data_IF_025786395762
#
_entry.id   IF_025786395762
#
_cell.length_a   1.000
_cell.length_b   1.000
_cell.length_c   1.000
_cell.angle_alpha   90.00
_cell.angle_beta   90.00
_cell.angle_gamma   90.00
#
_symmetry.space_group_name_H-M   'P 1'
#
loop_
_entity.id
_entity.type
_entity.pdbx_description
1 polymer ?
#
# COMPACT_ATOMS: atom_id res chain seq x y z
N UNK A 1 -18.22 13.65 4.92
CA UNK A 1 -18.64 13.26 6.01
C UNK A 1 -19.00 11.70 6.17
N UNK A 2 -18.69 10.64 5.56
CA UNK A 2 -19.41 9.54 5.47
C UNK A 2 -18.31 8.39 5.89
N UNK A 3 -17.16 8.37 5.29
CA UNK A 3 -16.21 7.58 5.39
C UNK A 3 -15.11 7.51 6.79
N UNK A 4 -15.04 8.57 7.37
CA UNK A 4 -14.16 8.43 8.90
C UNK A 4 -15.41 8.31 9.51
N UNK A 5 -16.84 8.07 9.52
CA UNK A 5 -17.95 7.86 10.57
C UNK A 5 -18.05 6.37 10.41
N UNK A 6 -17.78 5.20 10.00
CA UNK A 6 -17.53 4.19 9.42
C UNK A 6 -16.68 3.69 10.19
N UNK A 7 -15.79 3.74 10.23
CA UNK A 7 -14.25 3.51 11.40
C UNK A 7 -14.33 3.50 12.47
N UNK A 8 -15.00 5.38 12.97
CA UNK A 8 -15.01 5.58 14.55
C UNK A 8 -16.34 4.84 15.50
N UNK A 9 -17.11 4.40 14.67
CA UNK A 9 -18.92 3.64 15.39
C UNK A 9 -18.38 2.36 15.93
N UNK A 10 -17.48 1.66 14.85
CA UNK A 10 -17.28 -0.17 15.06
C UNK A 10 -16.22 0.05 16.24
N UNK A 11 -15.13 1.00 16.77
CA UNK A 11 -14.32 1.16 17.69
C UNK A 11 -15.21 1.34 19.18
N UNK A 12 -16.14 2.36 19.10
CA UNK A 12 -16.70 2.63 20.22
C UNK A 12 -17.78 1.79 21.15
N UNK A 13 -18.28 0.34 20.20
CA UNK A 13 -18.93 -0.46 20.36
C UNK A 13 -18.71 -1.48 21.46
N UNK A 14 -17.43 -1.57 21.22
CA UNK A 14 -16.15 -2.75 21.76
C UNK A 14 -15.84 -2.21 23.59
N UNK A 15 -16.21 -0.44 23.82
CA UNK A 15 -15.33 -0.30 25.10
C UNK A 15 -16.58 0.58 26.39
N UNK A 16 -17.94 -0.26 26.04
CA UNK A 16 -19.04 -0.29 26.74
C UNK A 16 -19.79 -1.57 27.69
N UNK A 17 -18.82 -2.57 28.50
CA UNK A 17 -18.73 -3.70 29.24
C UNK A 17 -18.08 -3.56 30.24
N UNK A 18 -17.30 -2.39 31.45
CA UNK A 18 -16.47 -2.32 32.13
C UNK A 18 -16.92 -3.35 33.26
N UNK A 19 -15.90 -4.54 33.31
CA UNK A 19 -14.83 -4.57 34.45
C UNK A 19 -14.06 -5.58 33.86
N UNK A 20 -12.65 -4.65 34.65
CA UNK A 20 -11.27 -4.82 34.13
C UNK A 20 -10.92 -5.91 34.86
N UNK A 21 -9.62 -6.57 34.52
CA UNK A 21 -8.29 -6.86 35.19
C UNK A 21 -7.66 -6.28 34.14
N UNK A 22 -6.45 -6.96 33.12
CA UNK A 22 -5.74 -6.60 32.26
C UNK A 22 -5.71 -6.96 30.85
N UNK A 23 -5.61 -5.71 30.11
CA UNK A 23 -4.79 -5.90 28.60
C UNK A 23 -4.13 -4.69 28.04
N UNK A 24 -2.78 -4.70 27.64
CA UNK A 24 -2.23 -4.09 27.04
C UNK A 24 -2.49 -3.70 25.89
N UNK A 25 -2.58 -2.50 25.68
CA UNK A 25 -2.91 -1.80 24.46
C UNK A 25 -1.62 -1.05 24.11
N UNK A 26 -0.65 -1.33 23.20
CA UNK A 26 0.11 -0.65 23.49
C UNK A 26 -0.53 0.55 22.01
N UNK A 27 -1.04 1.26 22.48
CA UNK A 27 -0.89 2.38 21.35
C UNK A 27 0.25 3.08 21.78
N UNK A 28 1.22 3.55 20.46
CA UNK A 28 1.41 5.16 20.35
C UNK A 28 1.91 5.17 19.27
N UNK A 29 1.41 6.28 18.55
CA UNK A 29 1.27 6.96 17.06
C UNK A 29 2.96 7.29 16.94
N UNK A 30 3.17 7.89 15.60
CA UNK A 30 4.37 8.78 15.41
C UNK A 30 5.59 7.74 14.48
N UNK A 31 6.20 8.41 13.52
CA UNK A 31 7.61 9.01 13.51
C UNK A 31 8.60 8.59 14.64
N UNK A 32 9.71 7.28 13.74
CA UNK A 32 10.75 7.57 14.45
C UNK A 32 11.57 7.99 13.20
N UNK A 33 11.95 8.88 13.27
CA UNK A 33 13.60 9.75 12.60
C UNK A 33 14.66 9.04 14.02
N UNK A 34 15.63 8.61 13.72
CA UNK A 34 17.32 8.33 14.41
C UNK A 34 17.52 8.52 13.72
N UNK A 35 18.30 10.11 14.09
CA UNK A 35 19.38 10.65 14.03
C UNK A 35 19.89 11.09 15.22
N UNK A 36 20.93 10.88 16.13
CA UNK A 36 21.53 11.82 17.00
C UNK A 36 23.00 11.04 17.47
N UNK A 37 24.34 11.75 17.17
CA UNK A 37 25.28 11.02 17.17
C UNK A 37 25.42 11.66 18.49
N UNK A 38 26.14 10.96 19.22
CA UNK A 38 27.18 10.66 20.66
C UNK A 38 28.63 10.77 20.11
N UNK A 39 29.65 11.80 20.13
CA UNK A 39 30.70 11.65 20.01
C UNK A 39 31.43 12.15 21.70
N UNK A 40 31.88 11.02 22.13
CA UNK A 40 32.81 10.93 23.49
C UNK A 40 33.38 10.01 23.06
N UNK A 41 34.99 10.07 23.13
CA UNK A 41 36.21 9.75 23.35
C UNK A 41 36.18 9.01 24.47
N UNK A 42 36.25 7.40 24.29
CA UNK A 42 37.11 7.21 25.51
C UNK A 42 37.82 5.90 25.42
N UNK A 43 38.89 5.19 25.70
CA UNK A 43 40.10 4.66 24.91
C UNK A 43 39.68 2.67 25.26
N UNK A 44 40.11 1.78 24.42
CA UNK A 44 40.12 0.83 24.26
C UNK A 44 39.81 -0.86 24.76
N UNK A 45 39.38 -1.42 23.29
CA UNK A 45 39.40 -2.80 23.27
C UNK A 45 38.93 -3.05 21.52
N UNK A 46 39.67 -3.73 20.84
CA UNK A 46 39.31 -4.77 19.54
C UNK A 46 38.44 -5.47 20.09
N UNK A 47 37.23 -5.69 20.31
CA UNK A 47 36.56 -6.75 19.82
C UNK A 47 36.52 -7.08 18.44
N UNK A 48 36.64 -8.20 17.84
CA UNK A 48 36.35 -8.77 16.50
C UNK A 48 35.12 -8.31 16.19
N UNK A 49 34.81 -6.95 14.99
CA UNK A 49 34.02 -6.63 14.00
C UNK A 49 32.98 -7.99 13.54
N UNK A 50 31.90 -8.40 14.11
CA UNK A 50 31.29 -9.48 13.29
C UNK A 50 30.53 -9.00 12.22
N UNK A 51 31.74 -8.23 10.91
CA UNK A 51 31.07 -7.70 9.53
C UNK A 51 29.83 -8.19 9.16
N UNK A 52 28.60 -7.65 8.24
CA UNK A 52 28.41 -8.33 7.31
C UNK A 52 27.09 -9.46 7.79
N UNK A 53 25.93 -9.07 8.76
CA UNK A 53 24.53 -8.86 8.86
C UNK A 53 23.61 -7.95 8.41
N UNK A 54 23.66 -6.96 8.21
CA UNK A 54 23.41 -5.35 7.45
C UNK A 54 22.92 -5.27 6.65
N UNK A 55 23.57 -6.04 5.51
CA UNK A 55 23.54 -5.98 3.98
C UNK A 55 22.32 -6.58 3.36
N UNK A 56 21.37 -7.52 3.24
CA UNK A 56 20.53 -8.36 2.44
C UNK A 56 19.04 -7.48 2.62
N UNK A 57 18.80 -7.28 3.69
CA UNK A 57 17.53 -6.84 4.37
C UNK A 57 17.04 -5.51 3.57
N UNK A 58 17.63 -4.24 3.93
CA UNK A 58 17.67 -3.10 3.32
C UNK A 58 17.66 -2.89 1.82
N UNK A 59 18.60 -3.82 0.92
CA UNK A 59 18.69 -3.72 -0.66
C UNK A 59 17.46 -4.27 -0.79
N UNK A 60 16.81 -5.63 -0.72
CA UNK A 60 15.74 -6.12 -0.38
C UNK A 60 14.11 -5.06 -0.43
N UNK A 61 14.63 -4.29 0.39
CA UNK A 61 13.24 -3.39 0.90
C UNK A 61 13.41 -2.46 -0.25
N UNK A 62 14.64 -1.92 -0.56
CA UNK A 62 15.01 -0.68 -1.41
C UNK A 62 14.41 -1.33 -2.78
N UNK A 63 14.62 -2.44 -3.05
CA UNK A 63 14.45 -2.93 -4.51
C UNK A 63 12.54 -3.04 -4.33
N UNK A 64 12.01 -3.43 -3.38
CA UNK A 64 10.39 -3.54 -3.45
C UNK A 64 9.97 -2.35 -3.27
N UNK A 65 10.66 -1.33 -2.76
CA UNK A 65 9.68 -0.04 -2.70
C UNK A 65 9.89 0.77 -4.28
N UNK A 66 11.19 0.59 -5.16
CA UNK A 66 11.26 1.18 -6.19
C UNK A 66 10.21 0.60 -7.16
N UNK A 67 10.10 -1.09 -7.26
CA UNK A 67 9.15 -2.05 -7.72
C UNK A 67 8.03 -1.38 -7.60
N UNK A 68 7.27 -1.45 -6.59
CA UNK A 68 6.09 -0.60 -6.36
C UNK A 68 5.71 0.88 -6.31
N UNK A 69 6.71 1.15 -6.01
CA UNK A 69 6.35 3.10 -6.86
C UNK A 69 6.63 3.11 -8.32
N UNK A 70 7.10 2.29 -9.10
CA UNK A 70 6.99 2.07 -10.85
C UNK A 70 5.83 1.29 -11.11
N UNK A 71 5.65 0.48 -10.00
CA UNK A 71 3.96 0.03 -10.91
C UNK A 71 2.67 0.94 -10.73
N UNK A 72 2.63 1.59 -9.42
CA UNK A 72 1.72 2.41 -9.58
C UNK A 72 1.67 3.87 -10.13
N UNK A 73 2.69 4.29 -10.34
CA UNK A 73 3.61 5.23 -11.77
C UNK A 73 2.67 4.83 -12.74
N UNK A 74 2.93 3.68 -13.37
CA UNK A 74 2.64 3.25 -15.02
C UNK A 74 1.25 3.04 -15.13
N UNK A 75 0.72 2.45 -13.35
CA UNK A 75 -0.72 2.39 -13.51
C UNK A 75 -1.48 4.05 -14.12
N UNK A 76 -1.14 4.66 -13.09
CA UNK A 76 -1.18 6.36 -13.14
C UNK A 76 -1.23 7.12 -14.30
N UNK A 77 0.19 6.83 -15.14
CA UNK A 77 0.21 7.05 -16.63
C UNK A 77 -0.59 6.73 -17.40
N UNK A 78 -0.62 4.83 -17.43
CA UNK A 78 -1.97 4.19 -18.37
C UNK A 78 -3.49 4.79 -18.40
N UNK A 79 -3.72 5.15 -17.14
CA UNK A 79 -5.44 5.62 -16.56
C UNK A 79 -5.04 6.68 -17.16
N UNK A 80 -4.37 8.11 -17.01
CA UNK A 80 -4.31 9.50 -17.22
C UNK A 80 -4.86 9.52 -18.79
N UNK A 81 -3.84 8.68 -19.48
CA UNK A 81 -3.96 8.54 -21.07
C UNK A 81 -4.95 8.04 -21.85
N UNK A 82 -5.91 7.23 -20.45
CA UNK A 82 -7.23 6.84 -21.19
C UNK A 82 -8.31 7.56 -20.81
N UNK A 83 -8.20 7.99 -19.43
CA UNK A 83 -9.19 9.49 -19.03
C UNK A 83 -9.06 10.44 -20.49
N UNK A 84 -7.49 10.84 -20.65
CA UNK A 84 -7.75 11.83 -22.41
C UNK A 84 -8.66 11.81 -23.12
N UNK A 85 -7.70 10.47 -23.54
CA UNK A 85 -8.40 9.22 -24.58
C UNK A 85 -10.05 9.51 -25.04
N UNK A 86 -10.56 8.81 -23.90
CA UNK A 86 -11.74 8.93 -24.01
C UNK A 86 -12.56 9.22 -22.91
N UNK A 87 -12.24 10.50 -22.70
CA UNK A 87 -12.61 12.10 -22.36
C UNK A 87 -13.75 11.17 -21.46
N UNK A 88 -13.45 10.37 -20.36
CA UNK A 88 -13.61 9.82 -19.18
C UNK A 88 -14.07 11.21 -18.12
N UNK A 89 -15.08 10.83 -17.45
CA UNK A 89 -15.50 11.97 -15.95
C UNK A 89 -14.80 10.81 -15.21
N UNK A 90 -13.76 10.65 -14.92
CA UNK A 90 -12.66 9.37 -13.88
C UNK A 90 -11.60 10.71 -13.53
N UNK A 91 -10.84 10.32 -12.48
CA UNK A 91 -9.87 11.46 -11.72
C UNK A 91 -9.17 10.02 -11.02
N UNK A 92 -7.73 10.81 -11.38
CA UNK A 92 -6.59 9.94 -10.41
C UNK A 92 -5.86 10.47 -10.21
N UNK A 93 -4.84 10.05 -8.74
CA UNK A 93 -4.46 10.44 -7.80
C UNK A 93 -3.14 9.90 -7.50
N UNK A 94 -1.70 9.90 -7.12
CA UNK A 94 -0.91 9.49 -6.24
C UNK A 94 -0.46 10.29 -5.50
N UNK A 95 -0.57 9.73 -4.58
CA UNK A 95 0.12 10.15 -3.02
C UNK A 95 0.82 9.54 -1.96
N UNK A 96 1.72 9.38 -1.85
CA UNK A 96 2.58 9.17 -0.79
C UNK A 96 1.87 7.20 -1.02
N UNK A 97 2.40 6.78 -1.89
CA UNK A 97 2.24 5.37 -2.22
C UNK A 97 0.62 4.81 -2.28
N UNK A 98 -0.02 5.76 -2.55
CA UNK A 98 -1.65 5.48 -2.67
C UNK A 98 -1.96 6.10 -3.80
N UNK A 99 -2.50 4.94 -4.69
CA UNK A 99 -3.46 5.28 -5.70
C UNK A 99 -4.67 5.71 -5.98
N UNK A 100 -5.52 6.37 -5.99
CA UNK A 100 -7.07 6.72 -5.88
C UNK A 100 -7.01 6.75 -7.23
N UNK A 101 -8.51 6.18 -7.95
CA UNK A 101 -8.96 6.38 -8.91
C UNK A 101 -10.63 6.62 -8.48
N UNK A 102 -10.79 7.76 -9.06
CA UNK A 102 -12.51 8.16 -8.94
C UNK A 102 -13.16 7.74 -9.81
N UNK A 103 -13.87 6.37 -9.95
CA UNK A 103 -14.89 6.41 -11.27
C UNK A 103 -16.16 7.16 -10.91
N UNK A 104 -16.66 7.99 -10.23
CA UNK A 104 -18.09 8.90 -9.68
C UNK A 104 -19.01 8.03 -9.49
N UNK A 105 -19.85 7.87 -9.69
CA UNK A 105 -21.13 6.53 -9.28
C UNK A 105 -20.91 5.22 -9.15
N UNK A 106 -19.94 4.83 -9.99
CA UNK A 106 -19.04 3.90 -9.82
C UNK A 106 -18.58 3.10 -8.86
N UNK A 107 -18.06 4.49 -7.86
CA UNK A 107 -17.09 3.84 -6.77
C UNK A 107 -15.36 4.13 -6.84
N UNK A 108 -14.94 4.23 -5.87
CA UNK A 108 -13.41 4.90 -6.30
C UNK A 108 -12.53 3.33 -5.91
N UNK A 109 -11.78 3.14 -6.44
CA UNK A 109 -10.50 2.23 -6.51
C UNK A 109 -9.40 2.83 -5.87
N UNK A 110 -9.15 2.21 -4.84
CA UNK A 110 -7.92 2.50 -3.77
C UNK A 110 -6.64 1.62 -3.93
N UNK A 111 -5.68 1.86 -4.59
CA UNK A 111 -4.50 0.94 -4.18
C UNK A 111 -3.22 1.44 -3.21
N UNK A 112 -2.77 0.47 -2.73
CA UNK A 112 -1.56 1.48 -1.10
C UNK A 112 -0.22 0.07 -1.02
N UNK A 113 0.24 1.17 -1.67
CA UNK A 113 2.02 0.02 -1.01
C UNK A 113 2.16 0.02 0.54
N UNK A 114 1.87 -1.13 0.51
CA UNK A 114 2.05 -1.82 2.05
C UNK A 114 3.81 -2.59 2.35
N UNK A 115 4.76 -1.11 2.45
CA UNK A 115 6.18 -1.73 2.80
C UNK A 115 6.18 -2.06 3.74
N UNK A 116 5.37 -2.59 4.98
CA UNK A 116 6.35 -3.72 6.42
C UNK A 116 5.32 -4.96 5.55
N UNK A 117 4.81 -5.35 4.76
CA UNK A 117 4.50 -6.26 4.26
C UNK A 117 4.78 -6.74 2.83
N UNK A 118 5.62 -5.80 2.29
CA UNK A 118 6.17 -5.91 0.97
C UNK A 118 4.79 -6.48 0.14
N UNK A 119 3.86 -5.48 -0.14
CA UNK A 119 2.68 -5.64 -1.22
C UNK A 119 1.94 -4.52 -1.55
N UNK A 120 1.48 -4.66 -2.45
CA UNK A 120 0.19 -3.80 -2.84
C UNK A 120 -1.00 -4.53 -2.53
N UNK A 121 -2.07 -3.43 -1.56
CA UNK A 121 -3.11 -3.83 -1.61
C UNK A 121 -4.49 -3.08 -2.54
N UNK A 122 -5.30 -3.69 -2.82
CA UNK A 122 -6.32 -2.51 -3.88
C UNK A 122 -7.69 -2.93 -2.87
N UNK A 123 -8.46 -2.14 -2.60
CA UNK A 123 -9.66 -1.83 -2.48
C UNK A 123 -10.52 -1.51 -3.73
N UNK A 124 -11.41 -2.65 -4.26
CA UNK A 124 -12.28 -2.49 -5.48
C UNK A 124 -13.10 -1.96 -5.10
N UNK A 125 -14.18 -1.07 -5.31
CA UNK A 125 -15.79 -0.86 -5.57
C UNK A 125 -16.62 -1.91 -5.72
N UNK A 126 -16.15 -2.83 -6.45
CA UNK A 126 -16.84 -4.13 -7.63
C UNK A 126 -16.65 -5.34 -6.65
N UNK A 127 -15.62 -5.76 -6.43
CA UNK A 127 -15.31 -6.79 -5.54
C UNK A 127 -14.38 -6.63 -4.36
N UNK A 128 -14.07 -5.65 -3.84
CA UNK A 128 -13.62 -5.38 -2.64
C UNK A 128 -12.20 -5.59 -2.46
N UNK A 129 -11.47 -6.16 -0.65
CA UNK A 129 -9.93 -5.72 -0.97
C UNK A 129 -9.59 -7.00 -1.47
N UNK A 130 -8.48 -6.60 -2.00
CA UNK A 130 -7.36 -7.70 -2.46
C UNK A 130 -6.01 -7.52 -2.09
N UNK A 131 -4.62 -8.44 -1.79
CA UNK A 131 -3.27 -8.08 -1.12
C UNK A 131 -2.79 -8.70 -2.38
N UNK A 132 -1.58 -8.21 -2.97
CA UNK A 132 -0.84 -8.76 -4.20
C UNK A 132 0.85 -8.90 -3.74
N UNK A 133 1.49 -9.91 -3.96
CA UNK A 133 2.72 -10.30 -3.98
C UNK A 133 3.70 -10.28 -4.76
N UNK A 134 4.38 -9.59 -4.58
CA UNK A 134 5.44 -9.51 -5.99
C UNK A 134 6.05 -10.69 -6.51
N UNK A 135 6.02 -11.44 -7.60
CA UNK A 135 6.45 -12.98 -8.55
C UNK A 135 8.12 -12.51 -8.40
N UNK A 136 8.91 -13.36 -8.64
CA UNK A 136 9.82 -13.56 -9.88
C UNK A 136 9.57 -13.52 -10.79
N UNK A 137 8.64 -13.47 -11.41
CA UNK A 137 8.43 -13.45 -12.76
C UNK A 137 8.10 -12.16 -12.98
N UNK A 138 7.80 -11.01 -12.46
CA UNK A 138 7.95 -9.80 -11.96
C UNK A 138 6.20 -9.23 -12.34
N UNK A 139 5.78 -9.82 -11.38
CA UNK A 139 4.09 -9.75 -11.74
C UNK A 139 3.49 -9.76 -10.12
N UNK A 140 2.69 -8.99 -10.03
CA UNK A 140 1.49 -8.62 -9.25
C UNK A 140 0.39 -9.61 -8.79
N UNK A 141 1.06 -10.94 -8.17
CA UNK A 141 -0.14 -11.97 -8.17
C UNK A 141 -0.87 -11.57 -6.77
N UNK A 142 -1.99 -11.69 -6.75
CA UNK A 142 -3.24 -12.03 -5.76
C UNK A 142 -3.21 -13.63 -4.63
N UNK A 143 -3.39 -12.78 -3.40
CA UNK A 143 -3.19 -14.04 -2.15
C UNK A 143 -4.13 -14.56 -2.57
N UNK A 144 -5.27 -14.27 -3.22
CA UNK A 144 -6.78 -15.04 -2.96
C UNK A 144 -7.59 -15.87 -4.18
N UNK A 145 -6.60 -15.50 -5.28
CA UNK A 145 -6.91 -15.78 -6.49
C UNK A 145 -5.84 -15.84 -7.63
N UNK A 146 -6.13 -16.15 -8.85
CA UNK A 146 -5.43 -16.35 -9.85
C UNK A 146 -5.11 -14.80 -10.80
N UNK A 147 -5.66 -13.78 -10.37
CA UNK A 147 -5.51 -12.63 -11.37
C UNK A 147 -4.14 -11.93 -10.61
N UNK A 148 -3.66 -11.24 -11.84
CA UNK A 148 -2.85 -10.39 -11.49
C UNK A 148 -3.34 -9.27 -11.09
N UNK A 149 -2.38 -7.77 -10.46
CA UNK A 149 -2.73 -6.93 -10.01
C UNK A 149 -3.52 -5.84 -11.26
N UNK A 150 -2.72 -5.88 -12.82
CA UNK A 150 -2.93 -5.59 -13.68
C UNK A 150 -4.35 -6.28 -14.66
N UNK A 151 -3.87 -7.72 -14.48
CA UNK A 151 -5.36 -8.69 -14.80
C UNK A 151 -6.55 -7.94 -14.54
N UNK A 152 -7.05 -8.07 -13.32
CA UNK A 152 -7.91 -7.56 -11.95
C UNK A 152 -8.81 -5.93 -12.47
N UNK A 153 -7.73 -5.20 -12.40
CA UNK A 153 -7.74 -3.77 -12.65
C UNK A 153 -8.49 -3.18 -14.02
N UNK A 154 -8.03 -3.92 -14.82
CA UNK A 154 -8.50 -3.98 -16.66
C UNK A 154 -9.71 -4.71 -16.65
N UNK A 155 -9.77 -5.68 -16.08
CA UNK A 155 -11.26 -5.99 -16.17
C UNK A 155 -12.43 -5.77 -15.55
N UNK A 156 -12.08 -4.96 -14.25
CA UNK A 156 -13.26 -4.02 -13.73
C UNK A 156 -13.35 -2.97 -13.95
N UNK A 157 -12.42 -1.84 -14.73
CA UNK A 157 -12.60 -0.99 -15.40
C UNK A 157 -13.32 -0.91 -16.91
N UNK A 158 -13.05 -2.01 -17.97
CA UNK A 158 -13.49 -2.24 -18.74
C UNK A 158 -15.13 -3.02 -18.56
N UNK A 159 -14.92 -3.52 -17.43
CA UNK A 159 -16.82 -3.47 -17.37
C UNK A 159 -17.99 -2.44 -16.98
N UNK A 160 -17.08 -1.89 -16.50
CA UNK A 160 -17.08 -0.41 -16.00
C UNK A 160 -17.73 0.67 -17.14
N UNK A 161 -16.49 0.70 -17.55
CA UNK A 161 -16.83 1.47 -19.18
C UNK A 161 -17.47 1.36 -20.16
N UNK A 162 -17.39 -0.25 -20.28
CA UNK A 162 -17.34 -1.11 -21.38
C UNK A 162 -16.51 -0.41 -23.02
N UNK A 163 -15.32 -0.21 -22.03
CA UNK A 163 -14.22 0.13 -23.41
C UNK A 163 -12.81 -0.90 -22.97
N UNK A 164 -11.67 -0.68 -24.24
CA UNK A 164 -10.60 -1.64 -24.24
C UNK A 164 -9.81 -0.90 -23.15
N UNK A 165 -8.91 -1.34 -21.89
CA UNK A 165 -8.16 -0.56 -21.46
C UNK A 165 -6.96 -1.65 -21.35
N UNK A 166 -5.76 -1.40 -21.66
CA UNK A 166 -4.27 -1.75 -21.94
C UNK A 166 -3.18 -0.58 -20.82
N UNK A 167 -2.89 -1.55 -19.90
CA UNK A 167 -1.46 -1.54 -19.04
C UNK A 167 0.06 -1.56 -19.65
#
# INVERSE_FOLDING_TARGET
>A
MRFQLAVTKLVRRARRLQRISHVRIDSQPFITLQLSFKDERDHARPRSISQNRFSTSESKEYVFNDVANCTLQNILDSIEALIDKERLDMDISLETGVLTIDCGENGVFVLNKQTPNRQIWLASPVSGPFRYNYTPSGEWLSTRDDYSLQSRLKYELESIYKLEVNF
#
